data_IF_350515328638
#
_entry.id   IF_350515328638
#
_cell.length_a   1.000
_cell.length_b   1.000
_cell.length_c   1.000
_cell.angle_alpha   90.00
_cell.angle_beta   90.00
_cell.angle_gamma   90.00
#
_symmetry.space_group_name_H-M   'P 1'
#
loop_
_entity.id
_entity.type
_entity.pdbx_description
1 polymer ?
#
# COMPACT_ATOMS: atom_id res chain seq x y z
N UNK A 1 11.20 21.16 95.34
CA UNK A 1 9.55 20.72 95.64
C UNK A 1 9.53 21.73 96.27
N UNK A 2 8.89 22.52 95.73
CA UNK A 2 7.53 23.23 95.38
C UNK A 2 6.76 23.43 93.98
N UNK A 3 5.80 22.55 93.27
CA UNK A 3 6.04 22.60 91.67
C UNK A 3 4.32 23.15 91.52
N UNK A 4 3.99 24.17 91.33
CA UNK A 4 2.41 24.68 91.22
C UNK A 4 2.52 26.00 90.59
N UNK A 5 3.04 26.59 89.41
CA UNK A 5 2.88 28.14 88.68
C UNK A 5 1.51 27.48 87.78
N UNK A 6 0.36 28.49 88.41
CA UNK A 6 -0.78 28.21 87.34
C UNK A 6 -0.97 29.86 87.74
N UNK A 7 -0.07 30.52 86.65
CA UNK A 7 -0.59 31.90 85.90
C UNK A 7 -2.06 31.69 84.76
N UNK A 8 -2.80 32.26 85.26
CA UNK A 8 -4.46 32.32 84.91
C UNK A 8 -4.32 33.55 83.72
N UNK A 9 -3.73 33.54 82.88
CA UNK A 9 -3.95 34.39 81.66
C UNK A 9 -5.10 34.73 81.32
N UNK A 10 -6.40 35.42 81.42
CA UNK A 10 -7.42 35.95 80.69
C UNK A 10 -7.86 36.14 79.55
N UNK A 11 -8.21 34.64 78.63
CA UNK A 11 -8.20 34.51 77.26
C UNK A 11 -9.27 35.94 76.87
N UNK A 12 -8.23 36.74 76.06
CA UNK A 12 -8.92 37.96 74.99
C UNK A 12 -9.49 37.41 73.91
N UNK A 13 -11.01 38.13 73.51
CA UNK A 13 -11.43 37.37 72.82
C UNK A 13 -11.23 37.56 71.54
N UNK A 14 -10.98 36.64 70.83
CA UNK A 14 -10.42 36.58 69.50
C UNK A 14 -11.09 38.16 68.62
N UNK A 15 -11.11 38.52 68.26
CA UNK A 15 -11.84 40.19 67.41
C UNK A 15 -12.10 39.16 66.00
N UNK A 16 -13.22 39.68 65.97
CA UNK A 16 -13.74 38.85 64.57
C UNK A 16 -13.36 39.59 63.12
N UNK A 17 -12.16 40.47 62.79
CA UNK A 17 -12.05 40.99 62.21
C UNK A 17 -11.13 40.43 61.75
N UNK A 18 -10.08 39.06 61.99
CA UNK A 18 -8.97 38.28 61.64
C UNK A 18 -9.96 37.60 60.97
N UNK A 19 -11.13 36.59 61.27
CA UNK A 19 -11.61 35.69 60.79
C UNK A 19 -12.41 35.76 59.33
N UNK A 20 -12.82 37.46 59.18
CA UNK A 20 -13.35 37.68 57.76
C UNK A 20 -12.08 37.66 57.00
N UNK A 21 -10.99 38.65 56.99
CA UNK A 21 -9.63 38.63 56.23
C UNK A 21 -9.19 37.32 55.75
N UNK A 22 -9.07 36.00 56.70
CA UNK A 22 -8.73 34.78 56.01
C UNK A 22 -9.48 34.25 55.15
N UNK A 23 -11.39 34.07 55.60
CA UNK A 23 -11.57 33.71 54.74
C UNK A 23 -11.71 34.41 53.00
N UNK A 24 -11.51 35.94 53.10
CA UNK A 24 -11.70 36.75 51.90
C UNK A 24 -10.03 36.30 51.19
N UNK A 25 -9.08 36.02 51.94
CA UNK A 25 -8.08 35.98 51.16
C UNK A 25 -8.03 34.31 50.82
N UNK A 26 -8.42 33.25 51.15
CA UNK A 26 -8.79 31.84 51.08
C UNK A 26 -10.00 31.88 49.61
N UNK A 27 -10.56 32.44 49.92
CA UNK A 27 -12.01 32.37 48.61
C UNK A 27 -10.87 33.40 47.52
N UNK A 28 -10.29 34.01 47.78
CA UNK A 28 -9.37 34.57 46.27
C UNK A 28 -8.43 34.01 45.69
N UNK A 29 -7.62 32.93 46.91
CA UNK A 29 -6.83 32.29 46.22
C UNK A 29 -7.15 30.60 45.58
N UNK A 30 -8.48 30.83 46.14
CA UNK A 30 -9.32 29.32 45.53
C UNK A 30 -9.84 29.50 43.85
N UNK A 31 -10.56 31.16 44.16
CA UNK A 31 -10.35 31.63 42.52
C UNK A 31 -9.20 32.11 41.48
N UNK A 32 -8.24 31.85 42.15
CA UNK A 32 -7.02 32.09 41.05
C UNK A 32 -6.36 30.56 40.85
N UNK A 33 -6.81 29.71 41.42
CA UNK A 33 -6.43 28.56 41.40
C UNK A 33 -7.28 28.00 40.07
N UNK A 34 -8.84 28.52 40.10
CA UNK A 34 -10.08 27.94 39.02
C UNK A 34 -9.42 28.76 37.94
N UNK A 35 -9.02 29.88 37.97
CA UNK A 35 -8.73 30.38 36.62
C UNK A 35 -7.06 29.87 36.23
N UNK A 36 -6.06 29.19 36.92
CA UNK A 36 -5.11 28.63 36.43
C UNK A 36 -5.79 27.16 35.79
N UNK A 37 -6.47 26.50 36.04
CA UNK A 37 -6.71 25.39 35.56
C UNK A 37 -7.65 25.40 34.46
N UNK A 38 -8.13 26.92 34.44
CA UNK A 38 -9.29 27.10 33.15
C UNK A 38 -8.50 27.44 31.82
N UNK A 39 -7.03 27.83 32.10
CA UNK A 39 -5.83 28.23 31.36
C UNK A 39 -5.13 27.12 30.58
N UNK A 40 -4.86 26.33 31.71
CA UNK A 40 -4.15 25.10 31.64
C UNK A 40 -5.13 23.74 30.38
N UNK A 41 -6.40 23.92 31.04
CA UNK A 41 -7.75 23.43 29.97
C UNK A 41 -7.73 23.87 28.59
N UNK A 42 -7.81 25.08 28.63
CA UNK A 42 -7.77 25.72 26.92
C UNK A 42 -6.21 25.56 26.36
N UNK A 43 -5.59 25.48 26.97
CA UNK A 43 -4.16 25.24 26.33
C UNK A 43 -3.75 23.58 25.48
N UNK A 44 -4.40 22.45 26.74
CA UNK A 44 -4.80 21.67 26.48
C UNK A 44 -5.43 21.05 25.01
N UNK A 45 -6.84 21.57 24.90
CA UNK A 45 -7.72 21.86 24.06
C UNK A 45 -6.99 22.70 22.90
N UNK A 46 -6.23 23.45 22.62
CA UNK A 46 -5.34 24.11 21.80
C UNK A 46 -4.57 23.02 20.77
N UNK A 47 -3.53 22.27 22.10
CA UNK A 47 -2.75 21.22 21.31
C UNK A 47 -3.36 20.62 20.58
N UNK A 48 -4.93 19.57 21.30
CA UNK A 48 -5.37 18.72 20.74
C UNK A 48 -6.37 19.04 19.21
N UNK A 49 -6.51 20.28 19.13
CA UNK A 49 -6.61 21.02 17.46
C UNK A 49 -5.67 20.93 16.59
N UNK A 50 -4.61 21.11 17.65
CA UNK A 50 -3.05 21.39 16.65
C UNK A 50 -2.81 20.19 16.06
N UNK A 51 -2.59 19.63 17.17
CA UNK A 51 -2.04 17.68 16.78
C UNK A 51 -3.16 17.31 15.29
N UNK A 52 -4.38 17.83 15.54
CA UNK A 52 -5.66 17.12 14.85
C UNK A 52 -5.29 17.59 13.05
N UNK A 53 -5.08 18.83 13.45
CA UNK A 53 -4.60 19.61 11.86
C UNK A 53 -3.20 18.81 11.31
N UNK A 54 -2.45 18.57 11.94
CA UNK A 54 -0.76 18.22 11.77
C UNK A 54 -1.26 16.82 10.70
N UNK A 55 -2.41 15.99 11.80
CA UNK A 55 -2.89 14.86 10.94
C UNK A 55 -3.79 14.75 9.85
N UNK A 56 -4.71 16.20 9.74
CA UNK A 56 -5.46 15.80 8.50
C UNK A 56 -4.46 16.37 7.27
N UNK A 57 -3.47 17.32 7.96
CA UNK A 57 -2.67 17.79 6.88
C UNK A 57 -1.86 16.60 6.24
N UNK A 58 -0.88 15.37 6.88
CA UNK A 58 -0.27 14.36 6.77
C UNK A 58 -1.17 13.61 6.40
N UNK A 59 -2.45 12.91 6.35
CA UNK A 59 -3.43 12.70 5.38
C UNK A 59 -3.49 13.20 3.93
N UNK A 60 -3.71 14.63 3.90
CA UNK A 60 -3.97 14.85 2.98
C UNK A 60 -2.49 14.48 1.73
N UNK A 61 -1.87 14.87 2.70
CA UNK A 61 0.02 14.70 1.60
C UNK A 61 0.22 13.18 1.46
N UNK A 62 -0.52 12.39 2.26
CA UNK A 62 -0.27 10.95 1.91
C UNK A 62 -1.20 10.35 0.94
N UNK A 63 -2.33 11.40 0.62
CA UNK A 63 -3.50 11.58 -0.41
C UNK A 63 -3.21 11.63 -1.64
N UNK A 64 -2.41 12.74 -2.22
CA UNK A 64 -1.50 13.45 -2.71
C UNK A 64 -0.49 12.54 -3.48
N UNK A 65 0.49 12.22 -2.63
CA UNK A 65 1.09 11.38 -3.39
C UNK A 65 0.57 9.48 -3.19
N UNK A 66 -0.15 9.43 -3.03
CA UNK A 66 -1.11 8.20 -3.99
C UNK A 66 -1.98 8.26 -4.97
N UNK A 67 -2.74 9.45 -5.30
CA UNK A 67 -2.72 10.47 -6.46
C UNK A 67 -2.01 10.50 -7.58
N UNK A 68 -0.40 10.79 -7.21
CA UNK A 68 0.46 11.44 -8.16
C UNK A 68 1.33 9.61 -8.81
N UNK A 69 1.08 8.66 -7.80
CA UNK A 69 1.23 7.65 -7.49
C UNK A 69 0.74 6.75 -8.95
N UNK A 70 -0.22 6.64 -8.92
CA UNK A 70 -1.43 6.24 -9.75
C UNK A 70 -1.55 7.02 -10.81
N UNK A 71 -0.80 8.04 -10.88
CA UNK A 71 -0.94 8.84 -12.45
C UNK A 71 0.29 8.52 -13.08
N UNK A 72 1.47 8.10 -12.28
CA UNK A 72 2.94 7.61 -12.99
C UNK A 72 2.28 5.84 -13.40
N UNK A 73 1.84 5.50 -12.75
CA UNK A 73 1.46 3.87 -13.53
C UNK A 73 0.92 4.19 -14.46
N UNK A 74 -0.43 4.98 -14.68
CA UNK A 74 -1.26 4.84 -15.23
C UNK A 74 -0.96 5.74 -17.33
N UNK A 75 -0.21 6.85 -16.62
CA UNK A 75 1.13 7.02 -17.65
C UNK A 75 2.29 5.92 -18.46
N UNK A 76 2.67 4.87 -17.40
CA UNK A 76 3.50 4.17 -17.83
C UNK A 76 2.93 3.17 -18.49
N UNK A 77 1.29 2.70 -18.42
CA UNK A 77 0.13 2.21 -18.93
C UNK A 77 0.30 2.06 -20.56
N UNK A 78 -0.27 3.69 -20.66
CA UNK A 78 -0.09 4.13 -21.88
C UNK A 78 0.87 3.88 -22.43
N UNK A 79 2.22 4.44 -22.41
CA UNK A 79 3.51 3.78 -23.06
C UNK A 79 3.53 2.57 -23.50
N UNK A 80 3.49 1.75 -22.39
CA UNK A 80 3.60 0.53 -22.83
C UNK A 80 2.33 -0.37 -24.05
N UNK A 81 1.01 0.79 -24.10
CA UNK A 81 0.19 0.45 -25.21
C UNK A 81 0.56 1.06 -25.94
N UNK A 82 1.50 2.08 -26.12
CA UNK A 82 1.58 2.64 -27.55
C UNK A 82 2.89 1.67 -28.26
N UNK A 83 3.92 1.38 -27.35
CA UNK A 83 5.06 0.38 -27.74
C UNK A 83 4.12 -0.78 -28.09
N UNK A 84 3.25 -1.48 -27.52
CA UNK A 84 2.79 -2.55 -28.32
C UNK A 84 1.74 -2.20 -29.88
N UNK A 85 1.31 -1.55 -29.85
CA UNK A 85 0.76 -0.88 -30.84
C UNK A 85 1.82 -0.59 -31.88
N UNK A 86 2.84 -0.10 -32.07
CA UNK A 86 3.46 -0.08 -32.75
C UNK A 86 4.59 -1.41 -33.36
N UNK A 87 4.83 -2.21 -32.09
CA UNK A 87 5.09 -3.12 -32.65
C UNK A 87 4.07 -4.31 -33.17
N UNK A 88 3.27 -3.65 -33.31
CA UNK A 88 1.75 -5.02 -33.95
C UNK A 88 1.60 -4.70 -35.65
N UNK A 89 2.16 -2.84 -35.34
CA UNK A 89 2.10 -2.32 -36.78
C UNK A 89 3.59 -2.74 -37.59
N UNK A 90 4.37 -2.63 -37.08
CA UNK A 90 5.81 -3.18 -37.74
C UNK A 90 5.65 -4.67 -38.61
N UNK A 91 4.84 -5.34 -37.50
CA UNK A 91 4.84 -7.09 -37.74
C UNK A 91 4.10 -6.94 -39.01
N UNK A 92 2.90 -6.15 -38.91
CA UNK A 92 1.80 -6.07 -39.82
C UNK A 92 2.46 -5.54 -41.15
N UNK A 93 3.56 -4.73 -41.26
CA UNK A 93 4.36 -4.24 -42.40
C UNK A 93 5.48 -5.59 -42.96
N UNK A 94 5.72 -6.11 -41.68
CA UNK A 94 6.75 -7.42 -42.35
C UNK A 94 5.97 -8.27 -42.69
N UNK A 95 4.59 -8.52 -42.35
CA UNK A 95 3.91 -9.89 -42.92
C UNK A 95 3.22 -9.62 -44.72
N UNK A 96 3.43 -8.14 -44.64
CA UNK A 96 2.86 -7.54 -46.11
C UNK A 96 3.98 -7.68 -47.12
N UNK A 97 5.31 -7.40 -47.08
CA UNK A 97 6.71 -7.47 -47.84
C UNK A 97 6.79 -8.70 -48.48
N UNK A 98 6.64 -9.95 -48.14
CA UNK A 98 6.96 -11.05 -48.71
C UNK A 98 5.80 -11.42 -49.76
N UNK A 99 4.73 -11.25 -49.88
CA UNK A 99 3.61 -11.22 -51.09
C UNK A 99 3.95 -10.24 -51.98
N UNK A 100 4.80 -9.22 -51.99
CA UNK A 100 5.00 -8.64 -53.41
C UNK A 100 6.31 -8.78 -53.82
N UNK A 101 7.06 -9.41 -53.31
CA UNK A 101 8.22 -9.95 -53.63
C UNK A 101 7.88 -11.40 -54.86
N UNK A 102 7.43 -12.46 -54.22
CA UNK A 102 7.43 -13.14 -54.52
C UNK A 102 6.10 -13.19 -55.90
N UNK A 103 5.63 -11.84 -56.10
CA UNK A 103 4.89 -11.44 -57.36
C UNK A 103 5.26 -10.81 -58.48
N UNK A 104 6.65 -10.32 -58.12
CA UNK A 104 7.38 -10.00 -59.27
C UNK A 104 9.19 -10.70 -59.14
N UNK A 105 8.36 -12.08 -59.37
CA UNK A 105 9.82 -13.30 -60.23
C UNK A 105 8.84 -13.23 -61.73
N UNK A 106 9.37 -12.94 -62.77
CA UNK A 106 9.24 -12.79 -63.84
C UNK A 106 9.34 -14.51 -64.27
N UNK A 107 8.10 -14.96 -65.09
CA UNK A 107 8.67 -16.32 -65.54
C UNK A 107 9.59 -15.74 -66.43
N UNK A 108 11.19 -15.92 -66.35
CA UNK A 108 12.16 -16.15 -67.05
C UNK A 108 11.57 -18.25 -67.47
N UNK A 109 10.96 -18.11 -68.31
CA UNK A 109 10.91 -19.96 -68.99
C UNK A 109 12.19 -19.63 -70.32
N UNK A 110 12.99 -20.57 -69.92
CA UNK A 110 13.56 -21.32 -71.07
C UNK A 110 14.06 -20.04 -72.49
N UNK A 111 16.09 -20.44 -72.01
CA UNK A 111 16.50 -20.46 -72.94
C UNK A 111 17.97 -20.72 -72.29
N UNK A 112 18.52 -22.11 -72.30
CA UNK A 112 19.04 -22.99 -73.72
C UNK A 112 20.67 -22.28 -74.20
N UNK A 113 21.75 -23.72 -73.80
CA UNK A 113 22.46 -23.65 -74.54
C UNK A 113 23.87 -22.79 -74.22
N UNK A 114 25.25 -23.56 -74.33
CA UNK A 114 26.51 -22.85 -75.20
C UNK A 114 27.02 -22.38 -74.05
N UNK A 115 28.30 -22.12 -73.64
CA UNK A 115 29.69 -23.07 -74.30
C UNK A 115 30.77 -21.99 -74.41
N UNK A 116 32.04 -22.37 -73.98
CA UNK A 116 33.38 -21.56 -74.32
C UNK A 116 33.58 -20.52 -73.94
N UNK A 117 34.80 -20.63 -73.23
CA UNK A 117 35.87 -19.70 -73.33
C UNK A 117 35.76 -18.54 -72.69
N UNK A 118 37.27 -18.27 -71.74
CA UNK A 118 38.33 -18.13 -72.09
C UNK A 118 38.66 -16.46 -72.61
N UNK A 119 39.14 -15.48 -71.45
CA UNK A 119 39.37 -14.88 -72.17
C UNK A 119 39.89 -13.50 -70.84
N UNK A 120 41.00 -13.27 -70.51
CA UNK A 120 41.48 -12.07 -69.43
C UNK A 120 41.21 -10.95 -70.17
N UNK A 121 40.85 -9.99 -69.53
CA UNK A 121 41.25 -8.47 -69.66
C UNK A 121 40.29 -7.63 -68.26
N UNK A 122 41.28 -6.44 -68.11
CA UNK A 122 40.58 -5.43 -67.19
C UNK A 122 40.02 -4.21 -67.64
N UNK A 123 39.18 -3.82 -67.03
CA UNK A 123 38.40 -2.32 -66.73
C UNK A 123 36.85 -1.76 -66.50
N UNK A 124 37.29 -1.33 -65.09
CA UNK A 124 36.89 -0.07 -65.16
C UNK A 124 35.28 0.12 -64.98
N UNK A 125 34.45 0.37 -64.36
CA UNK A 125 33.51 1.47 -64.18
C UNK A 125 32.08 1.18 -64.14
N UNK A 126 31.23 1.08 -63.21
CA UNK A 126 30.35 2.27 -62.49
C UNK A 126 28.84 1.79 -63.21
N UNK A 127 27.82 1.22 -62.35
CA UNK A 127 26.83 1.38 -61.95
C UNK A 127 25.19 1.31 -63.09
N UNK A 128 24.44 0.73 -62.25
CA UNK A 128 23.49 0.08 -62.77
C UNK A 128 22.47 -0.40 -61.68
N UNK A 129 21.14 -0.18 -61.23
CA UNK A 129 19.85 -0.06 -62.31
C UNK A 129 18.47 0.09 -62.01
N UNK A 130 17.45 0.66 -62.76
CA UNK A 130 15.79 0.53 -61.94
C UNK A 130 15.40 -1.05 -62.48
N UNK A 131 14.18 -1.49 -61.93
CA UNK A 131 13.29 -1.49 -62.29
C UNK A 131 12.42 -2.56 -62.39
N UNK A 132 11.59 -3.21 -61.17
CA UNK A 132 10.16 -3.85 -61.48
C UNK A 132 9.97 -5.33 -62.36
N UNK A 133 9.13 -5.86 -61.39
CA UNK A 133 7.83 -6.02 -62.05
C UNK A 133 7.75 -7.98 -61.85
N UNK A 134 6.18 -8.34 -61.45
CA UNK A 134 4.81 -9.07 -61.54
C UNK A 134 5.06 -10.65 -61.69
N UNK A 135 4.39 -10.89 -61.28
CA UNK A 135 3.46 -12.77 -61.45
C UNK A 135 4.20 -13.55 -60.43
N UNK A 136 3.50 -14.33 -59.79
CA UNK A 136 1.93 -14.90 -59.82
C UNK A 136 1.82 -16.20 -59.75
N UNK A 137 0.48 -17.00 -59.67
CA UNK A 137 0.49 -18.42 -59.31
C UNK A 137 0.91 -19.68 -58.53
N UNK A 138 0.01 -20.04 -57.98
CA UNK A 138 -0.47 -21.54 -58.19
C UNK A 138 0.55 -22.54 -57.30
N UNK A 139 -0.05 -23.77 -57.31
CA UNK A 139 0.23 -25.15 -56.94
C UNK A 139 -0.20 -25.48 -55.71
N UNK A 140 -0.74 -26.21 -54.71
CA UNK A 140 -1.34 -27.45 -54.98
C UNK A 140 -0.33 -28.91 -54.26
N UNK A 141 -1.33 -29.20 -52.96
CA UNK A 141 -1.47 -30.74 -53.63
C UNK A 141 -0.01 -31.27 -52.51
N UNK A 142 -0.67 -32.27 -51.43
CA UNK A 142 -0.15 -33.21 -50.91
C UNK A 142 0.84 -33.49 -49.77
N UNK A 143 0.12 -33.52 -49.04
CA UNK A 143 1.14 -34.45 -48.13
C UNK A 143 0.85 -34.93 -47.03
N UNK A 144 -0.17 -36.20 -46.32
CA UNK A 144 -0.24 -36.39 -45.23
C UNK A 144 1.19 -36.78 -44.03
N UNK A 145 1.99 -36.16 -43.86
CA UNK A 145 2.75 -36.08 -43.28
C UNK A 145 2.39 -35.82 -41.86
N UNK A 146 1.67 -36.56 -40.73
CA UNK A 146 1.43 -36.64 -39.82
C UNK A 146 2.42 -36.44 -38.77
N UNK A 147 2.96 -35.27 -38.86
CA UNK A 147 4.21 -34.93 -38.46
C UNK A 147 3.67 -34.72 -36.50
N UNK A 148 4.09 -35.82 -35.73
CA UNK A 148 3.82 -35.66 -34.25
C UNK A 148 4.35 -34.63 -33.93
N UNK A 149 3.39 -33.36 -33.51
CA UNK A 149 4.13 -32.41 -32.81
C UNK A 149 5.52 -32.31 -32.07
N UNK A 150 6.66 -32.20 -32.27
CA UNK A 150 7.66 -32.43 -31.47
C UNK A 150 7.52 -31.93 -30.56
N UNK A 151 7.96 -32.83 -29.63
CA UNK A 151 7.80 -33.34 -28.15
C UNK A 151 8.57 -32.14 -27.39
N UNK A 152 8.91 -31.02 -27.68
CA UNK A 152 9.92 -30.08 -27.32
C UNK A 152 8.87 -28.85 -27.34
N UNK A 153 7.89 -28.75 -28.18
CA UNK A 153 6.73 -27.87 -28.36
C UNK A 153 5.44 -28.09 -27.31
N UNK A 154 5.16 -29.32 -27.05
CA UNK A 154 4.25 -29.90 -26.61
C UNK A 154 4.69 -29.96 -25.21
N UNK A 155 5.68 -29.81 -24.66
CA UNK A 155 6.27 -30.03 -23.25
C UNK A 155 6.06 -28.10 -22.60
N UNK A 156 6.38 -27.75 -23.88
CA UNK A 156 6.69 -25.94 -23.68
C UNK A 156 5.13 -25.53 -22.97
N UNK A 157 4.41 -25.88 -24.21
CA UNK A 157 2.77 -25.70 -23.77
C UNK A 157 2.07 -26.22 -22.53
N UNK A 158 3.04 -27.67 -21.85
CA UNK A 158 2.06 -28.12 -21.07
C UNK A 158 3.11 -27.46 -19.93
N UNK A 159 3.57 -26.51 -19.81
CA UNK A 159 4.71 -26.15 -18.82
C UNK A 159 4.13 -24.99 -18.22
N UNK A 160 3.37 -24.28 -19.20
CA UNK A 160 2.94 -22.87 -19.71
C UNK A 160 1.32 -22.86 -19.27
N UNK A 161 0.70 -24.08 -19.47
CA UNK A 161 -0.51 -24.50 -19.24
C UNK A 161 -0.35 -24.54 -17.33
N UNK A 162 0.54 -25.70 -17.21
CA UNK A 162 0.48 -25.76 -15.38
C UNK A 162 1.09 -24.37 -14.64
N UNK A 163 1.64 -23.45 -14.97
CA UNK A 163 1.94 -22.46 -14.45
C UNK A 163 1.05 -21.18 -14.25
N UNK A 164 0.03 -21.26 -15.88
CA UNK A 164 -1.60 -20.67 -15.71
C UNK A 164 -2.41 -21.66 -14.49
N UNK A 165 -2.02 -22.25 -14.71
CA UNK A 165 -2.96 -23.17 -13.22
C UNK A 165 -2.70 -22.71 -12.00
N UNK A 166 -1.06 -22.86 -11.59
CA UNK A 166 -0.51 -22.96 -10.63
C UNK A 166 -1.00 -21.28 -10.11
N UNK A 167 -0.95 -20.17 -11.01
CA UNK A 167 -1.34 -18.36 -10.61
C UNK A 167 -2.61 -18.44 -10.66
N UNK A 168 -3.39 -19.08 -11.30
CA UNK A 168 -5.38 -19.17 -11.05
C UNK A 168 -5.93 -20.28 -9.66
N UNK A 169 -4.93 -21.16 -9.12
CA UNK A 169 -4.73 -21.47 -7.45
C UNK A 169 -4.61 -20.70 -6.74
N UNK A 170 -3.00 -19.33 -7.08
CA UNK A 170 -2.57 -19.04 -5.72
C UNK A 170 -3.62 -17.80 -5.90
N UNK A 171 -4.37 -17.57 -6.91
CA UNK A 171 -5.70 -16.42 -7.15
C UNK A 171 -6.58 -16.44 -6.25
N UNK A 172 -7.45 -18.01 -6.23
CA UNK A 172 -8.14 -18.06 -5.63
C UNK A 172 -8.36 -18.59 -4.30
N UNK A 173 -7.22 -18.64 -3.56
CA UNK A 173 -6.95 -19.04 -2.26
C UNK A 173 -6.62 -17.24 -1.58
N UNK A 174 -6.29 -16.76 -2.38
CA UNK A 174 -6.14 -14.96 -2.23
C UNK A 174 -7.70 -14.38 -1.74
N UNK A 175 -8.35 -14.49 -2.74
CA UNK A 175 -9.86 -14.16 -3.11
C UNK A 175 -10.32 -14.93 -1.22
N UNK A 176 -10.33 -15.93 -1.52
CA UNK A 176 -10.66 -17.15 -0.16
C UNK A 176 -10.00 -16.25 0.85
N UNK A 177 -8.99 -15.79 1.04
CA UNK A 177 -8.45 -15.04 2.56
C UNK A 177 -9.10 -14.01 2.90
N UNK A 178 -9.44 -13.09 1.49
CA UNK A 178 -9.81 -11.53 1.62
C UNK A 178 -11.44 -11.88 2.15
N UNK A 179 -12.20 -12.75 1.74
CA UNK A 179 -13.65 -13.26 2.12
C UNK A 179 -13.94 -13.88 3.30
N UNK A 180 -12.71 -14.56 3.82
CA UNK A 180 -12.80 -14.64 5.35
C UNK A 180 -12.03 -13.62 6.31
N UNK A 181 -11.46 -12.82 5.97
CA UNK A 181 -11.36 -11.81 6.66
C UNK A 181 -12.63 -10.29 6.57
N UNK A 182 -13.16 -11.01 5.64
CA UNK A 182 -14.15 -9.93 5.40
C UNK A 182 -15.11 -10.51 6.58
N UNK A 183 -15.57 -11.76 6.45
CA UNK A 183 -16.90 -12.00 7.51
C UNK A 183 -16.21 -11.99 8.80
N UNK A 184 -14.59 -12.26 9.01
CA UNK A 184 -14.53 -12.08 10.40
C UNK A 184 -14.21 -10.41 11.33
N UNK A 185 -14.46 -9.52 9.98
CA UNK A 185 -14.46 -8.09 10.39
C UNK A 185 -15.84 -7.82 10.49
N UNK A 186 -17.09 -8.22 9.98
CA UNK A 186 -18.64 -8.00 9.95
C UNK A 186 -19.34 -9.00 11.12
N UNK A 187 -18.21 -10.08 11.71
CA UNK A 187 -18.76 -10.57 13.11
C UNK A 187 -18.50 -10.03 14.28
N UNK A 188 -17.44 -9.40 13.78
CA UNK A 188 -16.58 -8.37 14.89
C UNK A 188 -17.82 -7.37 15.52
N UNK A 189 -18.32 -6.23 14.36
CA UNK A 189 -19.33 -5.44 14.12
C UNK A 189 -20.57 -6.22 14.80
N UNK A 190 -21.04 -7.12 14.23
CA UNK A 190 -22.20 -7.56 15.15
C UNK A 190 -21.70 -7.70 16.81
N UNK A 191 -20.97 -8.33 17.00
CA UNK A 191 -20.48 -8.49 18.46
C UNK A 191 -20.78 -7.14 19.10
N UNK A 192 -19.94 -6.35 18.17
CA UNK A 192 -20.16 -4.66 19.23
C UNK A 192 -21.42 -4.16 19.40
N UNK A 193 -22.21 -4.74 18.06
CA UNK A 193 -23.55 -3.98 18.29
C UNK A 193 -24.23 -4.47 19.52
N UNK A 194 -24.19 -6.06 19.42
CA UNK A 194 -24.95 -6.40 20.51
C UNK A 194 -24.28 -6.42 21.93
N UNK A 195 -23.24 -5.97 22.25
CA UNK A 195 -22.40 -5.48 23.16
C UNK A 195 -22.88 -3.94 23.64
N UNK A 196 -23.61 -3.16 22.78
CA UNK A 196 -23.95 -2.06 22.96
C UNK A 196 -25.12 -1.94 23.40
N UNK A 197 -26.01 -2.35 22.82
CA UNK A 197 -27.13 -2.83 22.97
C UNK A 197 -27.66 -3.55 24.36
N UNK A 198 -26.60 -4.62 24.96
CA UNK A 198 -26.77 -5.03 25.98
C UNK A 198 -25.93 -3.72 27.39
N UNK A 199 -25.10 -2.90 27.09
CA UNK A 199 -25.20 -2.02 28.06
C UNK A 199 -25.97 -0.72 28.13
N UNK A 200 -26.71 -0.54 26.86
CA UNK A 200 -27.86 -0.02 26.82
C UNK A 200 -28.99 -0.46 27.81
N UNK A 201 -29.41 -1.78 27.70
CA UNK A 201 -30.44 -2.41 28.74
C UNK A 201 -29.87 -2.25 30.06
N UNK A 202 -28.73 -2.37 30.19
CA UNK A 202 -28.29 -2.44 31.65
C UNK A 202 -28.24 -1.39 32.06
N UNK A 203 -27.79 0.04 31.34
CA UNK A 203 -28.61 1.63 32.04
C UNK A 203 -29.50 1.26 32.54
N UNK A 204 -30.41 0.96 31.06
CA UNK A 204 -32.09 1.45 31.35
C UNK A 204 -32.80 0.51 32.85
N UNK A 205 -32.11 -0.11 33.05
CA UNK A 205 -32.34 -1.26 34.13
C UNK A 205 -32.33 -0.81 35.41
N UNK A 206 -30.66 0.17 35.61
CA UNK A 206 -30.40 1.03 36.32
C UNK A 206 -31.17 1.94 37.13
N UNK A 207 -31.57 2.78 35.95
CA UNK A 207 -32.56 3.61 36.39
C UNK A 207 -34.16 3.27 36.78
N UNK A 208 -34.54 2.15 36.07
CA UNK A 208 -35.83 1.59 36.50
C UNK A 208 -35.56 1.07 37.69
N UNK A 209 -34.45 0.53 38.24
CA UNK A 209 -34.38 0.11 39.69
C UNK A 209 -34.06 1.80 40.72
N UNK A 210 -33.29 2.36 40.07
CA UNK A 210 -33.03 3.86 41.18
C UNK A 210 -34.74 4.66 41.38
N UNK A 211 -35.62 4.46 40.23
CA UNK A 211 -36.99 4.97 40.34
C UNK A 211 -37.92 4.38 41.17
N UNK A 212 -37.53 2.85 41.13
CA UNK A 212 -38.36 2.01 42.16
C UNK A 212 -37.92 2.19 43.96
N UNK A 213 -36.37 2.22 44.23
CA UNK A 213 -36.13 3.15 45.67
C UNK A 213 -36.20 3.76 45.88
N UNK A 214 -36.86 5.04 45.08
CA UNK A 214 -36.98 5.90 45.66
C UNK A 214 -38.68 6.23 46.70
N UNK A 215 -38.73 5.50 47.30
CA UNK A 215 -39.14 5.18 49.27
C UNK A 215 -38.25 5.95 49.85
N UNK A 216 -36.95 5.53 49.81
CA UNK A 216 -35.94 6.43 51.21
C UNK A 216 -34.68 6.81 51.00
N UNK A 217 -34.56 8.40 50.69
CA UNK A 217 -33.90 9.09 50.56
C UNK A 217 -32.43 8.17 50.51
N UNK A 218 -32.06 8.39 49.18
CA UNK A 218 -30.26 8.07 49.49
C UNK A 218 -29.48 7.50 47.54
N UNK A 219 -30.41 7.74 46.93
CA UNK A 219 -30.39 7.57 45.70
C UNK A 219 -29.39 8.11 45.06
N UNK A 220 -28.66 8.75 44.91
CA UNK A 220 -27.76 9.89 44.27
C UNK A 220 -26.68 9.03 43.65
N UNK A 221 -25.67 8.42 44.43
CA UNK A 221 -24.74 7.48 44.38
C UNK A 221 -24.76 6.69 43.55
N UNK A 222 -25.73 5.50 43.66
CA UNK A 222 -26.07 4.33 42.89
C UNK A 222 -26.10 4.43 41.12
N UNK A 223 -26.54 5.35 40.51
CA UNK A 223 -26.50 5.97 39.74
C UNK A 223 -25.08 6.24 38.52
N UNK A 224 -24.68 6.56 39.37
CA UNK A 224 -23.18 7.37 39.08
C UNK A 224 -22.15 6.04 38.87
N UNK A 225 -22.49 4.82 39.76
CA UNK A 225 -21.85 3.90 39.41
C UNK A 225 -22.25 2.75 38.31
N UNK A 226 -23.59 3.07 38.00
CA UNK A 226 -23.96 2.19 36.83
C UNK A 226 -23.52 2.27 35.30
N UNK A 227 -23.52 4.21 35.01
CA UNK A 227 -22.84 4.58 34.13
C UNK A 227 -21.47 4.26 34.09
N UNK A 228 -20.51 4.43 35.36
CA UNK A 228 -18.94 4.03 34.71
C UNK A 228 -18.82 2.90 34.45
N UNK A 229 -19.65 1.67 35.12
CA UNK A 229 -19.54 0.09 34.52
C UNK A 229 -20.12 -0.32 32.90
N UNK A 230 -20.77 1.09 32.53
CA UNK A 230 -21.30 0.23 30.88
C UNK A 230 -20.21 1.14 30.01
N UNK A 231 -19.16 2.39 30.16
CA UNK A 231 -18.40 2.71 29.35
C UNK A 231 -17.04 2.09 29.37
N UNK A 232 -16.97 1.34 30.37
CA UNK A 232 -15.70 0.27 30.43
C UNK A 232 -15.87 -1.27 29.83
N UNK A 233 -17.18 -1.15 29.48
CA UNK A 233 -17.29 -2.75 28.75
C UNK A 233 -17.44 -2.45 27.08
N UNK A 234 -17.60 -0.82 26.64
CA UNK A 234 -17.47 -0.90 25.25
C UNK A 234 -15.84 -0.80 24.76
N UNK A 235 -14.83 -0.53 25.95
CA UNK A 235 -13.72 0.23 25.67
C UNK A 235 -12.72 -1.45 25.65
N UNK A 236 -13.48 -2.48 25.92
CA UNK A 236 -12.96 -3.98 25.77
C UNK A 236 -13.12 -4.28 24.28
N UNK A 237 -14.43 -4.07 23.48
CA UNK A 237 -14.72 -4.52 22.68
C UNK A 237 -13.99 -3.87 21.24
N UNK A 238 -13.70 -2.70 21.62
CA UNK A 238 -12.45 -1.71 21.00
C UNK A 238 -11.08 -2.20 20.54
N UNK A 239 -10.69 -3.15 21.44
CA UNK A 239 -9.65 -3.63 21.28
C UNK A 239 -9.28 -5.21 20.77
N UNK A 240 -9.85 -5.64 20.44
CA UNK A 240 -10.10 -6.62 19.87
C UNK A 240 -9.75 -6.96 18.33
N UNK A 241 -11.00 -5.93 17.79
CA UNK A 241 -11.08 -5.51 16.45
C UNK A 241 -9.72 -4.86 15.55
N UNK A 242 -8.73 -4.62 16.45
CA UNK A 242 -7.21 -4.12 15.64
C UNK A 242 -6.31 -5.03 15.78
N UNK A 243 -6.51 -6.07 16.85
CA UNK A 243 -4.99 -7.30 16.41
C UNK A 243 -5.17 -8.18 15.26
N UNK A 244 -6.44 -8.19 14.85
CA UNK A 244 -6.72 -9.30 13.55
C UNK A 244 -5.93 -8.73 12.17
N UNK A 245 -5.87 -7.55 11.84
CA UNK A 245 -5.45 -7.32 10.45
C UNK A 245 -4.10 -7.19 9.88
N UNK A 246 -3.26 -7.16 11.39
CA UNK A 246 -1.34 -7.11 11.29
C UNK A 246 -1.03 -8.75 10.78
N UNK A 247 -2.09 -9.41 11.69
CA UNK A 247 -1.75 -10.67 11.12
C UNK A 247 -1.56 -11.48 9.82
N UNK A 248 -2.84 -10.63 9.07
CA UNK A 248 -2.87 -11.31 8.04
C UNK A 248 -1.42 -10.52 6.54
N UNK A 249 -2.01 -8.92 6.63
CA UNK A 249 -0.31 -8.55 6.61
C UNK A 249 0.95 -9.00 6.34
N UNK A 250 1.19 -9.64 7.52
CA UNK A 250 2.73 -10.08 7.77
C UNK A 250 2.56 -11.53 6.79
N UNK A 251 1.85 -12.09 7.05
CA UNK A 251 1.69 -13.49 5.97
C UNK A 251 1.75 -13.24 4.33
N UNK A 252 0.98 -12.53 3.94
CA UNK A 252 1.59 -11.94 2.12
C UNK A 252 2.38 -11.65 1.69
N UNK A 253 3.27 -10.48 3.19
CA UNK A 253 4.53 -10.35 2.97
C UNK A 253 5.32 -11.60 2.75
N UNK A 254 5.62 -12.19 3.78
CA UNK A 254 6.72 -13.46 3.74
C UNK A 254 6.23 -14.46 2.07
N UNK A 255 4.60 -14.29 1.67
CA UNK A 255 4.61 -14.93 0.25
C UNK A 255 5.43 -14.46 -0.65
N UNK A 256 5.44 -13.11 -0.85
CA UNK A 256 5.78 -12.26 -1.89
C UNK A 256 7.42 -12.86 -1.87
N UNK A 257 8.19 -12.89 -0.68
CA UNK A 257 9.56 -12.53 -0.45
C UNK A 257 10.35 -13.68 -0.93
N UNK A 258 9.25 -15.58 -1.01
CA UNK A 258 9.53 -16.38 -1.21
C UNK A 258 9.49 -16.40 -2.93
N UNK A 259 8.64 -15.75 -3.31
CA UNK A 259 8.77 -15.87 -4.89
C UNK A 259 10.09 -14.95 -5.46
N UNK A 260 10.72 -13.93 -4.94
CA UNK A 260 11.67 -13.41 -5.77
C UNK A 260 12.87 -13.74 -5.54
N UNK A 261 13.26 -14.31 -4.10
CA UNK A 261 14.20 -15.67 -3.84
C UNK A 261 14.65 -16.71 -4.95
N UNK A 262 13.52 -17.05 -5.87
CA UNK A 262 13.67 -18.17 -6.75
C UNK A 262 14.22 -17.13 -7.95
N UNK A 263 14.02 -16.04 -8.43
CA UNK A 263 14.25 -15.37 -9.69
C UNK A 263 15.88 -14.97 -9.61
N UNK A 264 17.49 -15.15 -8.94
CA UNK A 264 18.46 -14.25 -8.44
C UNK A 264 19.47 -15.34 -8.58
N UNK A 265 19.14 -16.31 -9.27
CA UNK A 265 20.51 -17.71 -9.91
C UNK A 265 20.35 -17.33 -11.06
N UNK A 266 21.53 -16.49 -11.54
CA UNK A 266 22.76 -16.42 -12.75
C UNK A 266 23.04 -17.46 -13.56
N UNK A 267 23.49 -17.94 -14.58
CA UNK A 267 24.23 -16.77 -15.70
C UNK A 267 24.17 -16.55 -16.92
N UNK A 268 25.83 -16.04 -17.41
CA UNK A 268 26.64 -16.36 -18.69
C UNK A 268 25.67 -15.54 -20.07
N UNK A 269 26.94 -14.83 -20.71
CA UNK A 269 28.54 -14.18 -20.98
C UNK A 269 28.31 -13.35 -22.36
N UNK A 270 29.44 -12.26 -22.96
CA UNK A 270 29.73 -12.77 -23.89
C UNK A 270 29.67 -10.84 -24.45
N UNK A 271 30.94 -10.22 -24.37
CA UNK A 271 31.40 -9.34 -25.62
C UNK A 271 30.82 -8.10 -26.32
N UNK A 272 31.69 -6.79 -25.63
CA UNK A 272 32.16 -5.63 -26.33
C UNK A 272 31.74 -4.92 -28.20
N UNK A 273 32.35 -4.30 -28.82
CA UNK A 273 33.20 -2.76 -27.83
C UNK A 273 33.21 -1.26 -28.41
N UNK A 274 33.74 -0.35 -27.41
CA UNK A 274 33.97 1.34 -27.72
C UNK A 274 33.23 2.17 -28.82
N UNK A 275 33.49 3.01 -28.22
CA UNK A 275 33.88 4.52 -28.84
C UNK A 275 33.78 6.07 -27.77
N UNK A 276 34.62 6.51 -26.86
CA UNK A 276 34.98 7.78 -26.98
C UNK A 276 34.85 8.85 -26.71
N UNK A 277 35.41 9.69 -25.74
CA UNK A 277 36.06 11.19 -25.39
C UNK A 277 34.65 11.95 -25.78
N UNK A 278 34.26 12.44 -24.26
CA UNK A 278 34.07 13.58 -23.77
C UNK A 278 34.47 14.12 -22.26
N UNK A 279 34.42 15.26 -21.85
CA UNK A 279 35.59 15.48 -21.12
C UNK A 279 34.79 15.84 -19.50
N UNK A 280 35.55 15.66 -18.76
CA UNK A 280 35.84 16.39 -17.04
C UNK A 280 35.06 17.67 -17.01
N UNK A 281 34.01 17.06 -15.61
CA UNK A 281 33.65 18.02 -14.83
C UNK A 281 33.65 17.28 -13.66
N UNK A 282 33.95 18.19 -12.10
CA UNK A 282 34.68 17.66 -11.38
C UNK A 282 33.37 17.44 -9.81
N UNK A 283 33.70 16.36 -9.89
CA UNK A 283 33.94 15.94 -8.25
C UNK A 283 32.91 16.62 -6.96
N UNK A 284 31.51 16.17 -7.35
CA UNK A 284 30.79 16.65 -5.86
C UNK A 284 30.98 15.52 -5.25
N UNK A 285 31.35 15.39 -3.82
CA UNK A 285 31.65 14.36 -2.91
C UNK A 285 31.06 14.81 -1.88
N UNK A 286 30.06 14.62 -1.75
CA UNK A 286 29.18 15.17 -0.35
C UNK A 286 28.36 13.11 -0.16
N UNK A 287 29.19 13.38 0.92
CA UNK A 287 28.67 12.49 2.17
C UNK A 287 27.48 12.74 2.61
N UNK A 288 26.77 11.86 2.73
CA UNK A 288 26.02 11.63 4.24
C UNK A 288 25.63 10.49 4.32
N UNK A 289 25.61 10.09 5.25
CA UNK A 289 25.80 9.01 6.16
C UNK A 289 24.22 7.83 6.00
N UNK A 290 24.96 6.71 6.35
CA UNK A 290 24.52 5.48 6.71
C UNK A 290 23.60 5.50 8.15
N UNK A 291 22.55 6.18 8.43
CA UNK A 291 22.34 5.97 9.64
C UNK A 291 21.51 4.92 9.47
N UNK A 292 21.93 3.69 10.15
CA UNK A 292 21.26 2.15 10.79
C UNK A 292 20.38 2.50 12.02
N UNK A 293 18.95 2.22 12.06
CA UNK A 293 17.94 1.63 12.98
C UNK A 293 17.79 0.29 13.00
N UNK A 294 18.44 0.00 13.62
CA UNK A 294 17.90 -1.72 14.03
C UNK A 294 16.50 -1.50 14.47
N UNK A 295 15.72 -2.60 14.76
CA UNK A 295 14.40 -2.38 15.33
C UNK A 295 14.92 -2.83 16.96
N UNK A 296 14.25 -2.41 18.14
CA UNK A 296 14.37 -2.70 19.31
C UNK A 296 13.15 -3.38 19.62
N UNK A 297 13.21 -4.59 19.72
CA UNK A 297 11.76 -5.48 20.24
C UNK A 297 11.72 -5.03 21.75
N UNK A 298 10.59 -4.26 22.35
CA UNK A 298 9.71 -5.02 23.63
C UNK A 298 8.12 -5.51 23.28
#
# INVERSE_FOLDING_TARGET
MPTASDIYDPAVPDSPAHSASSHQHQHQQQQQQQQQQQQQQQQQQQQQQQQQKEQQQQQQQQQQQVQQQQRMEQQQQQQQQQQQQQEVQQRMEQQQQPQAVQQQQPQQEGGGGGGGCGGSGAGGGGGGVEGGSSGGGGGSGGSSGSRAPAPAAAAAAAAAAAAAAAAAAAAAEGAAAAAAAATAAAAGAAAAADGAAAAAAAAAAAVAAAAAGGAAADGAAAAAAAATAGSAATAAAAGGAAAAPAAATAAAAAAAAATAATSSASPHHLSGPSLSSFPSYPTFQLCFNAFSIMPLIL
#
